data_IF_564621515364
#
_entry.id   IF_564621515364
#
_cell.length_a   1.000
_cell.length_b   1.000
_cell.length_c   1.000
_cell.angle_alpha   90.00
_cell.angle_beta   90.00
_cell.angle_gamma   90.00
#
_symmetry.space_group_name_H-M   'P 1'
#
loop_
_entity.id
_entity.type
_entity.pdbx_description
1 polymer ?
#
# COMPACT_ATOMS: atom_id res chain seq x y z
N UNK A 1 -2.12 0.39 -13.99
CA UNK A 1 -3.22 0.74 -12.81
C UNK A 1 -2.32 0.32 -11.84
N UNK A 2 -2.30 1.27 -10.34
CA UNK A 2 -1.88 1.32 -9.15
C UNK A 2 -3.19 1.18 -8.18
N UNK A 3 -3.02 0.24 -7.09
CA UNK A 3 -3.84 0.42 -6.14
C UNK A 3 -3.50 0.45 -4.80
N UNK A 4 -3.94 1.37 -3.99
CA UNK A 4 -3.40 1.67 -2.63
C UNK A 4 -1.65 1.71 -2.80
N UNK A 5 -1.34 2.53 -3.78
CA UNK A 5 0.47 2.45 -3.78
C UNK A 5 0.98 2.63 -2.95
N UNK A 6 1.57 2.39 -2.10
CA UNK A 6 3.10 2.32 -1.39
C UNK A 6 3.65 3.45 -1.61
N UNK A 7 3.25 4.69 -1.55
CA UNK A 7 4.05 6.22 -1.42
C UNK A 7 4.27 6.99 -0.30
N UNK A 8 3.52 6.58 0.65
CA UNK A 8 3.02 7.03 1.64
C UNK A 8 2.56 6.02 2.73
N UNK A 9 3.54 5.63 4.05
CA UNK A 9 3.18 4.80 4.94
C UNK A 9 2.62 5.94 5.88
N UNK A 10 1.34 5.34 6.78
CA UNK A 10 0.53 5.68 8.34
C UNK A 10 1.87 5.95 9.27
N UNK A 11 1.99 6.57 10.60
CA UNK A 11 2.77 6.71 11.09
C UNK A 11 3.13 5.36 11.96
N UNK A 12 1.38 4.93 12.33
CA UNK A 12 1.20 3.82 13.00
C UNK A 12 1.70 2.82 12.64
N UNK A 13 2.01 2.52 11.45
CA UNK A 13 2.68 1.25 10.85
C UNK A 13 4.18 1.51 11.13
N UNK A 14 4.83 2.70 11.50
CA UNK A 14 6.35 2.78 11.20
C UNK A 14 6.57 2.69 13.01
N UNK A 15 7.95 1.94 13.12
CA UNK A 15 8.13 1.87 14.68
C UNK A 15 8.66 3.51 15.44
N UNK A 16 8.31 3.58 16.31
CA UNK A 16 9.07 5.08 17.02
C UNK A 16 10.38 5.73 16.39
N UNK A 17 9.93 6.90 15.52
CA UNK A 17 11.13 7.04 15.28
C UNK A 17 12.96 7.66 15.87
N UNK A 18 12.51 7.14 17.22
CA UNK A 18 13.82 7.33 18.43
C UNK A 18 14.77 5.99 18.06
N UNK A 19 13.56 4.64 17.68
CA UNK A 19 14.12 3.32 17.72
C UNK A 19 15.03 3.22 16.51
N UNK A 20 14.60 4.11 15.36
CA UNK A 20 14.78 3.58 14.03
C UNK A 20 16.25 3.47 14.12
N UNK A 21 17.35 4.25 14.44
CA UNK A 21 18.57 3.98 14.11
C UNK A 21 19.21 2.89 14.99
N UNK A 22 19.14 2.42 15.86
CA UNK A 22 19.11 1.10 16.93
C UNK A 22 18.61 -0.05 16.11
N UNK A 23 17.38 -0.25 15.78
CA UNK A 23 16.61 -1.05 14.88
C UNK A 23 17.52 -1.33 13.56
N UNK A 24 17.89 -0.27 12.61
CA UNK A 24 18.83 -0.13 11.66
C UNK A 24 20.18 -0.92 11.86
N UNK A 25 20.48 -0.30 12.77
CA UNK A 25 21.97 -1.09 12.86
C UNK A 25 21.64 -2.32 13.68
N UNK A 26 20.39 -2.85 14.05
CA UNK A 26 19.85 -3.81 14.80
C UNK A 26 20.33 -5.34 13.08
N UNK A 27 18.94 -4.63 12.16
CA UNK A 27 19.13 -5.19 10.86
C UNK A 27 20.47 -5.34 10.35
N UNK A 28 21.42 -4.87 10.68
CA UNK A 28 22.87 -5.23 10.15
C UNK A 28 23.44 -6.73 10.28
N UNK A 29 23.07 -6.93 11.94
CA UNK A 29 23.59 -8.41 12.60
C UNK A 29 22.64 -9.45 12.63
N UNK A 30 21.13 -8.63 12.55
CA UNK A 30 19.89 -10.14 12.55
C UNK A 30 18.98 -9.55 11.75
N UNK A 31 18.86 -9.30 10.23
CA UNK A 31 18.63 -8.98 9.15
C UNK A 31 17.42 -9.51 9.30
N UNK A 32 17.18 -10.75 9.87
CA UNK A 32 16.15 -11.96 10.02
C UNK A 32 15.18 -11.48 11.24
N UNK A 33 15.58 -10.79 12.21
CA UNK A 33 14.32 -10.72 13.16
C UNK A 33 13.40 -10.24 12.66
N UNK A 34 12.34 -10.58 13.63
CA UNK A 34 10.97 -9.52 13.51
C UNK A 34 11.03 -8.42 14.31
N UNK A 35 10.02 -7.56 13.51
CA UNK A 35 10.21 -5.60 14.23
C UNK A 35 9.40 -6.17 15.29
N UNK A 36 9.90 -5.42 16.41
CA UNK A 36 9.36 -5.72 17.59
C UNK A 36 8.08 -4.48 17.34
N UNK A 37 6.91 -5.00 18.18
CA UNK A 37 5.65 -4.32 18.54
C UNK A 37 5.02 -3.77 16.87
N UNK A 38 5.03 -4.42 15.69
CA UNK A 38 4.50 -3.95 14.40
C UNK A 38 2.87 -4.79 14.30
N UNK A 39 2.05 -3.50 14.04
CA UNK A 39 0.47 -3.63 14.10
C UNK A 39 0.25 -4.17 12.31
N UNK A 40 1.75 -4.14 11.40
CA UNK A 40 1.07 -4.58 10.43
C UNK A 40 0.89 -5.64 9.77
N UNK A 41 0.64 -6.66 10.89
CA UNK A 41 0.27 -8.18 10.47
C UNK A 41 -0.39 -8.41 11.70
N UNK A 42 -1.24 -7.71 12.43
CA UNK A 42 -2.21 -8.52 13.09
C UNK A 42 -3.50 -8.72 12.72
N UNK A 43 -4.17 -10.30 12.62
CA UNK A 43 -4.55 -10.80 11.55
C UNK A 43 -5.98 -9.88 12.11
N UNK A 44 -6.56 -9.44 12.70
CA UNK A 44 -7.74 -8.47 12.33
C UNK A 44 -7.62 -7.28 11.76
N UNK A 45 -6.25 -6.43 11.43
CA UNK A 45 -6.11 -5.42 10.87
C UNK A 45 -5.71 -5.82 9.39
N UNK A 46 -5.10 -6.88 9.16
CA UNK A 46 -5.21 -7.75 7.87
C UNK A 46 -6.34 -7.97 7.40
N UNK A 47 -7.21 -8.53 7.65
CA UNK A 47 -8.54 -9.09 7.46
C UNK A 47 -9.46 -7.53 6.83
N UNK A 48 -9.38 -6.29 8.08
CA UNK A 48 -10.06 -5.30 7.84
C UNK A 48 -9.24 -4.50 6.49
N UNK A 49 -8.32 -4.84 5.94
CA UNK A 49 -8.28 -4.07 4.69
C UNK A 49 -9.27 -4.79 3.25
N UNK A 50 -9.84 -5.78 3.53
CA UNK A 50 -10.77 -6.45 2.48
C UNK A 50 -12.40 -5.73 2.80
N UNK A 51 -12.62 -5.27 1.82
CA UNK A 51 -14.18 -4.91 2.13
C UNK A 51 -15.90 -6.28 2.12
N UNK A 52 -14.66 -7.08 1.98
CA UNK A 52 -15.76 -8.56 1.64
C UNK A 52 -14.88 -9.40 2.55
N UNK A 53 -14.96 -10.21 3.66
CA UNK A 53 -14.54 -10.67 4.43
C UNK A 53 -14.66 -12.23 3.63
N UNK A 54 -15.30 -12.56 3.17
CA UNK A 54 -15.28 -14.03 2.43
C UNK A 54 -14.01 -14.02 1.82
N UNK A 55 -13.48 -12.90 1.26
CA UNK A 55 -11.89 -12.79 0.20
C UNK A 55 -11.02 -13.13 1.20
N UNK A 56 -11.29 -12.29 2.82
CA UNK A 56 -10.34 -12.60 3.90
C UNK A 56 -9.87 -14.05 4.40
N UNK A 57 -11.20 -14.78 4.65
CA UNK A 57 -11.41 -15.89 5.30
C UNK A 57 -10.66 -16.72 3.92
N UNK A 58 -11.30 -16.93 2.43
CA UNK A 58 -10.82 -17.42 1.86
C UNK A 58 -9.22 -17.46 1.12
N UNK A 59 -8.41 -16.12 1.27
CA UNK A 59 -7.53 -15.84 1.35
C UNK A 59 -6.18 -16.64 2.79
N UNK A 60 -6.62 -16.49 3.90
CA UNK A 60 -6.51 -17.31 5.45
C UNK A 60 -6.49 -18.31 5.40
N UNK A 61 -7.27 -19.09 4.64
CA UNK A 61 -7.13 -20.57 4.21
C UNK A 61 -6.76 -20.92 3.54
N UNK A 62 -5.88 -20.08 2.28
CA UNK A 62 -4.82 -20.79 1.48
C UNK A 62 -3.72 -21.11 2.04
N UNK A 63 -3.53 -22.52 2.14
CA UNK A 63 -2.47 -23.25 2.07
C UNK A 63 -0.53 -22.48 1.78
N UNK A 64 -0.59 -21.64 1.15
CA UNK A 64 0.47 -20.31 0.42
C UNK A 64 0.29 -19.03 1.20
N UNK A 65 -1.04 -18.98 2.03
CA UNK A 65 -0.67 -17.97 2.76
C UNK A 65 0.30 -17.96 4.09
N UNK A 66 0.54 -16.52 4.02
CA UNK A 66 1.66 -16.50 5.84
C UNK A 66 1.38 -15.45 6.22
N UNK A 67 0.72 -15.11 6.85
CA UNK A 67 0.90 -13.58 7.49
C UNK A 67 2.02 -13.41 8.79
N UNK A 68 3.51 -13.42 7.98
CA UNK A 68 4.64 -12.91 8.94
C UNK A 68 4.55 -11.73 9.29
N UNK A 69 5.78 -11.27 10.41
CA UNK A 69 5.37 -10.03 11.07
C UNK A 69 6.97 -9.58 10.40
N UNK A 70 7.20 -8.33 9.99
CA UNK A 70 7.98 -7.39 9.16
C UNK A 70 9.24 -7.81 9.62
N UNK A 71 10.17 -7.83 9.00
CA UNK A 71 11.66 -8.34 9.17
C UNK A 71 12.33 -6.97 9.37
N UNK A 72 13.43 -7.23 10.36
CA UNK A 72 14.31 -5.80 10.40
C UNK A 72 14.95 -5.58 8.94
N UNK A 73 15.47 -6.43 8.78
CA UNK A 73 16.15 -5.99 7.06
C UNK A 73 15.44 -4.70 6.76
N UNK A 74 14.44 -5.11 6.22
CA UNK A 74 13.25 -3.84 5.44
C UNK A 74 13.12 -2.16 5.80
N UNK A 75 13.73 -2.02 7.47
CA UNK A 75 13.67 -0.75 7.75
C UNK A 75 15.07 -0.13 7.31
N UNK A 76 15.88 -1.13 6.54
CA UNK A 76 17.27 -0.67 5.97
C UNK A 76 16.94 -0.09 4.33
N UNK A 77 15.44 -0.58 4.27
CA UNK A 77 15.00 0.05 2.86
C UNK A 77 14.43 1.53 2.99
N UNK A 78 13.99 2.02 4.35
CA UNK A 78 13.38 3.86 4.47
C UNK A 78 14.42 4.18 4.17
N UNK A 79 16.08 4.60 3.89
CA UNK A 79 16.18 5.77 3.17
C UNK A 79 16.20 5.37 1.53
N UNK A 80 16.30 4.48 1.10
CA UNK A 80 16.10 4.34 -0.56
C UNK A 80 14.71 4.56 -0.71
N UNK A 81 13.47 4.43 0.24
CA UNK A 81 12.38 5.15 0.07
C UNK A 81 12.47 6.43 0.13
N UNK A 82 13.41 7.31 0.79
CA UNK A 82 13.08 8.63 0.69
C UNK A 82 13.73 8.96 -0.72
N UNK A 83 14.98 8.33 -1.15
CA UNK A 83 15.50 8.39 -2.38
C UNK A 83 14.02 8.15 -3.23
N UNK A 84 14.16 7.00 -3.46
CA UNK A 84 12.59 6.50 -4.43
C UNK A 84 11.49 7.97 -4.46
N UNK A 85 11.49 8.41 -3.44
CA UNK A 85 10.34 9.67 -3.33
C UNK A 85 11.19 10.90 -3.82
N UNK A 86 12.07 11.27 -3.75
CA UNK A 86 13.09 12.45 -4.91
C UNK A 86 12.78 11.90 -5.91
N UNK A 87 12.60 11.11 -6.80
CA UNK A 87 12.34 10.23 -8.32
C UNK A 87 10.97 10.27 -8.65
N UNK A 88 9.90 11.03 -8.03
CA UNK A 88 8.77 10.43 -8.74
C UNK A 88 8.12 11.75 -9.45
N UNK A 89 9.10 12.72 -9.66
CA UNK A 89 8.61 13.27 -11.31
C UNK A 89 9.49 12.78 -12.54
N UNK A 90 10.43 11.74 -12.27
CA UNK A 90 10.63 11.08 -13.47
C UNK A 90 9.96 10.27 -13.94
N UNK A 91 8.75 9.87 -13.48
CA UNK A 91 7.42 9.00 -13.72
C UNK A 91 7.22 9.30 -15.28
N UNK A 92 7.27 9.37 -15.88
CA UNK A 92 6.37 9.39 -17.32
C UNK A 92 5.52 8.51 -18.04
N UNK A 93 5.40 7.68 -17.85
CA UNK A 93 4.49 6.57 -17.51
C UNK A 93 2.87 7.08 -17.61
N UNK A 94 2.27 6.75 -18.23
CA UNK A 94 1.01 6.65 -17.93
C UNK A 94 0.22 5.97 -16.74
N UNK A 95 -0.40 6.03 -15.91
CA UNK A 95 -0.89 5.46 -14.99
C UNK A 95 -2.20 6.29 -14.25
N UNK A 96 -3.44 4.98 -13.89
CA UNK A 96 -4.03 5.26 -12.81
C UNK A 96 -4.00 4.60 -11.57
N UNK A 97 -4.06 5.66 -10.51
CA UNK A 97 -3.80 5.21 -9.33
C UNK A 97 -5.35 5.22 -8.58
N UNK A 98 -5.61 4.06 -8.13
CA UNK A 98 -7.44 3.80 -7.21
C UNK A 98 -6.83 3.62 -5.79
N UNK A 99 -7.61 4.41 -5.04
CA UNK A 99 -7.14 4.72 -3.39
C UNK A 99 -8.30 4.88 -2.68
N UNK A 100 -8.37 4.21 -1.55
CA UNK A 100 -9.87 4.45 -0.43
C UNK A 100 -8.77 5.94 0.33
N UNK A 101 -10.01 6.99 0.51
CA UNK A 101 -9.75 8.17 1.46
C UNK A 101 -8.90 7.80 2.88
N UNK A 102 -9.91 6.42 3.22
CA UNK A 102 -9.32 6.20 4.81
C UNK A 102 -8.63 4.97 5.13
N UNK A 103 -7.89 4.89 4.12
CA UNK A 103 -7.18 3.66 3.92
C UNK A 103 -5.88 3.22 5.38
N UNK A 104 -6.48 2.25 5.97
CA UNK A 104 -5.30 2.25 7.39
C UNK A 104 -4.15 1.60 6.81
N UNK A 105 -3.46 1.03 5.85
CA UNK A 105 -2.28 0.14 5.25
C UNK A 105 -1.50 1.48 4.51
N UNK A 106 -2.15 2.24 3.40
CA UNK A 106 -1.35 3.66 2.77
C UNK A 106 -2.15 4.48 2.81
N UNK A 107 -1.24 5.64 2.44
CA UNK A 107 -1.89 7.13 3.12
C UNK A 107 -2.03 7.86 1.38
N UNK A 108 -3.64 8.10 1.32
CA UNK A 108 -4.71 8.26 -0.14
C UNK A 108 -3.42 9.89 -0.12
N UNK A 109 -3.06 10.71 0.81
CA UNK A 109 -2.09 11.81 0.86
C UNK A 109 -0.67 11.46 -0.35
N UNK A 110 -0.18 10.58 0.17
CA UNK A 110 0.96 9.62 -0.73
C UNK A 110 0.21 9.53 -2.48
N UNK A 111 -0.92 9.33 -2.40
CA UNK A 111 -1.48 8.84 -3.90
C UNK A 111 -1.36 10.38 -4.48
N UNK A 112 -1.94 11.48 -3.86
CA UNK A 112 -1.89 12.69 -4.01
C UNK A 112 -0.61 13.16 -4.53
N UNK A 113 0.53 12.98 -3.90
CA UNK A 113 1.84 13.70 -4.23
C UNK A 113 2.61 12.97 -5.46
N UNK A 114 2.08 11.78 -5.73
CA UNK A 114 2.77 11.28 -7.00
C UNK A 114 2.06 11.81 -7.92
N UNK A 115 0.53 11.83 -7.85
CA UNK A 115 -0.35 12.77 -9.60
C UNK A 115 0.39 14.41 -9.26
N UNK A 116 0.66 14.87 -8.11
CA UNK A 116 1.20 16.15 -8.26
C UNK A 116 3.08 16.20 -8.97
N UNK A 117 3.61 15.09 -8.60
CA UNK A 117 4.51 15.01 -8.58
C UNK A 117 5.31 14.75 -10.36
N UNK A 118 4.46 14.00 -10.52
CA UNK A 118 5.14 12.92 -11.98
C UNK A 118 4.83 13.66 -13.15
N UNK A 119 6.18 13.27 -13.91
CA UNK A 119 5.77 14.26 -15.22
C UNK A 119 4.70 13.82 -16.12
N UNK A 120 3.97 12.40 -15.83
CA UNK A 120 3.06 11.74 -16.85
C UNK A 120 2.06 12.62 -17.30
N UNK A 121 2.28 12.87 -18.18
CA UNK A 121 0.89 13.76 -19.07
C UNK A 121 -0.82 12.67 -19.13
N UNK A 122 -0.27 11.66 -18.73
CA UNK A 122 -1.32 10.92 -18.47
C UNK A 122 -1.91 10.16 -17.51
N UNK A 123 -2.44 10.91 -16.57
CA UNK A 123 -2.16 10.46 -15.05
C UNK A 123 -3.64 10.48 -14.65
N UNK A 124 -4.18 9.49 -13.56
CA UNK A 124 -5.39 9.49 -12.54
C UNK A 124 -5.65 9.18 -11.90
N UNK A 125 -6.29 9.97 -10.28
CA UNK A 125 -6.76 9.65 -9.02
C UNK A 125 -7.79 8.99 -8.91
N UNK A 126 -7.96 7.83 -8.91
CA UNK A 126 -9.25 7.35 -8.70
C UNK A 126 -9.37 7.30 -6.59
N UNK A 127 -10.47 8.12 -6.09
CA UNK A 127 -10.69 8.18 -4.62
C UNK A 127 -11.98 7.23 -4.58
N UNK A 128 -11.57 6.24 -4.16
CA UNK A 128 -13.16 5.48 -3.65
C UNK A 128 -13.63 5.19 -2.59
N UNK A 129 -14.45 6.01 -1.74
CA UNK A 129 -15.13 6.56 -0.87
C UNK A 129 -15.93 4.95 -0.70
N UNK A 130 -15.65 5.05 1.08
CA UNK A 130 -16.74 3.74 1.39
C UNK A 130 -15.41 2.13 1.27
N UNK A 131 -14.52 2.08 0.51
CA UNK A 131 -13.63 1.18 0.01
C UNK A 131 -12.52 1.04 1.04
N UNK A 132 -12.01 -0.21 1.24
CA UNK A 132 -10.90 -0.66 2.20
C UNK A 132 -9.32 -0.27 1.28
N UNK A 133 -8.71 -1.02 1.64
CA UNK A 133 -7.69 -1.54 0.85
C UNK A 133 -7.77 -1.96 -0.42
N UNK A 134 -7.89 -3.81 -0.28
CA UNK A 134 -7.93 -4.21 -1.38
C UNK A 134 -9.31 -4.03 -1.79
N UNK A 135 -9.40 -3.01 -2.54
CA UNK A 135 -10.54 -2.16 -3.42
C UNK A 135 -11.41 -3.33 -4.83
N UNK A 136 -10.57 -4.31 -5.27
CA UNK A 136 -10.88 -5.69 -6.19
C UNK A 136 -11.49 -6.92 -5.34
N UNK A 137 -11.22 -6.95 -4.45
CA UNK A 137 -12.03 -7.50 -3.23
C UNK A 137 -12.81 -6.77 -1.99
N UNK A 138 -13.32 -6.04 -2.30
CA UNK A 138 -14.50 -4.81 -1.93
C UNK A 138 -15.60 -5.67 -1.69
N UNK A 139 -16.22 -4.91 -1.20
CA UNK A 139 -18.33 -4.87 -1.14
C UNK A 139 -17.99 -4.99 -2.48
N UNK A 140 -19.47 -5.37 -3.06
CA UNK A 140 -19.97 -5.90 -4.77
C UNK A 140 -20.16 -4.65 -5.35
N UNK A 141 -20.93 -3.89 -4.70
CA UNK A 141 -20.94 -2.19 -5.34
C UNK A 141 -19.82 -1.37 -5.41
N UNK A 142 -18.59 -1.75 -4.47
CA UNK A 142 -17.11 -0.94 -4.63
C UNK A 142 -16.31 -1.48 -5.59
N UNK A 143 -16.43 -2.72 -5.70
CA UNK A 143 -15.76 -3.51 -6.47
C UNK A 143 -16.17 -3.33 -8.24
N UNK A 144 -17.45 -3.16 -8.15
CA UNK A 144 -18.18 -3.47 -9.57
C UNK A 144 -17.64 -1.81 -10.45
N UNK A 145 -17.91 -0.44 -9.11
CA UNK A 145 -17.32 0.68 -9.55
C UNK A 145 -15.95 0.54 -10.06
N UNK A 146 -15.23 0.58 -9.60
CA UNK A 146 -13.75 0.36 -9.85
C UNK A 146 -13.07 -0.88 -10.72
N UNK A 147 -13.75 -1.82 -11.05
CA UNK A 147 -13.53 -2.88 -12.38
C UNK A 147 -14.26 -2.00 -13.50
N UNK A 148 -15.51 -1.63 -13.30
CA UNK A 148 -16.23 -0.40 -14.32
C UNK A 148 -14.81 0.98 -15.13
N UNK A 149 -14.94 1.41 -14.07
CA UNK A 149 -13.35 2.11 -14.13
C UNK A 149 -12.37 1.89 -15.02
N UNK A 150 -11.53 0.82 -14.19
CA UNK A 150 -10.44 0.45 -14.89
C UNK A 150 -10.33 0.28 -16.10
N UNK A 151 -11.65 -0.55 -16.68
CA UNK A 151 -11.66 -1.35 -17.89
C UNK A 151 -11.93 -0.05 -19.14
N UNK A 152 -12.67 1.27 -18.29
CA UNK A 152 -12.54 2.24 -19.52
C UNK A 152 -11.69 2.85 -19.62
N UNK A 153 -10.87 3.28 -18.57
CA UNK A 153 -9.43 3.63 -18.27
C UNK A 153 -8.82 3.37 -19.64
N UNK A 154 -8.55 1.33 -19.54
CA UNK A 154 -7.58 1.13 -20.33
C UNK A 154 -7.82 0.85 -21.97
N UNK A 155 -9.19 0.64 -21.85
CA UNK A 155 -10.15 0.63 -23.35
C UNK A 155 -9.82 1.71 -23.89
N UNK A 156 -9.72 2.92 -23.00
CA UNK A 156 -9.75 4.64 -23.97
C UNK A 156 -7.99 4.32 -24.44
N UNK A 157 -7.02 3.32 -23.77
CA UNK A 157 -5.59 3.50 -24.34
C UNK A 157 -5.29 2.98 -24.86
N UNK A 158 -5.63 1.62 -25.21
CA UNK A 158 -5.39 0.34 -25.84
C UNK A 158 -6.18 0.17 -27.65
#
# INVERSE_FOLDING_TARGET
VLMAPLIQLPPALLPPRVLLPLLQTAAVLFPRGRIPGSSAVQLEQWKAAFGDASFAEAAHTDPLFTLDAPRLHLLRLLPVWDELHSHLQDITTPFLVLHSPDDPRTCAAGSRELLQRAASSDKELMLVPEGRHMLFQDQPDVTARVVTHVAKWLITRC
#
